data_IF_298429912325
#
_entry.id   IF_298429912325
#
_cell.length_a   1.000
_cell.length_b   1.000
_cell.length_c   1.000
_cell.angle_alpha   90.00
_cell.angle_beta   90.00
_cell.angle_gamma   90.00
#
_symmetry.space_group_name_H-M   'P 1'
#
loop_
_entity.id
_entity.type
_entity.pdbx_description
1 polymer ?
#
# COMPACT_ATOMS: atom_id res chain seq x y z
N UNK A 1 -31.55 -54.55 -46.44
CA UNK A 1 -31.48 -54.32 -45.55
C UNK A 1 -30.17 -54.33 -45.32
N UNK A 2 -29.75 -52.66 -44.52
CA UNK A 2 -28.60 -52.91 -43.84
C UNK A 2 -28.83 -51.77 -43.43
N UNK A 3 -29.43 -51.73 -42.11
CA UNK A 3 -28.97 -50.58 -41.37
C UNK A 3 -27.47 -49.86 -41.39
N UNK A 4 -27.52 -48.83 -41.99
CA UNK A 4 -26.00 -47.95 -41.83
C UNK A 4 -26.14 -47.21 -40.50
N UNK A 5 -25.45 -47.45 -39.76
CA UNK A 5 -24.74 -46.70 -38.48
C UNK A 5 -24.15 -45.89 -39.11
N UNK A 6 -24.44 -44.49 -39.22
CA UNK A 6 -23.62 -43.36 -38.89
C UNK A 6 -23.39 -43.28 -37.59
N UNK A 7 -22.28 -43.50 -37.18
CA UNK A 7 -21.77 -43.14 -36.18
C UNK A 7 -21.36 -41.48 -36.03
N UNK A 8 -22.39 -40.87 -35.34
CA UNK A 8 -21.55 -39.60 -35.32
C UNK A 8 -21.06 -39.24 -34.16
N UNK A 9 -19.83 -39.33 -34.25
CA UNK A 9 -18.80 -38.97 -33.17
C UNK A 9 -18.46 -37.35 -33.26
N UNK A 10 -19.61 -37.13 -32.22
CA UNK A 10 -19.60 -35.51 -31.63
C UNK A 10 -18.95 -35.32 -31.25
N UNK A 11 -17.22 -35.02 -31.47
CA UNK A 11 -16.16 -34.31 -30.59
C UNK A 11 -16.40 -33.58 -30.52
N UNK A 12 -16.54 -33.43 -28.58
CA UNK A 12 -16.83 -32.49 -27.83
C UNK A 12 -15.39 -31.76 -27.43
N UNK A 13 -15.52 -30.77 -28.86
CA UNK A 13 -14.22 -30.16 -28.39
C UNK A 13 -14.25 -29.02 -27.39
N UNK A 14 -14.20 -29.61 -25.90
CA UNK A 14 -14.29 -28.67 -24.89
C UNK A 14 -12.77 -28.17 -24.65
N UNK A 15 -12.99 -26.72 -25.86
CA UNK A 15 -11.76 -25.80 -25.28
C UNK A 15 -12.11 -25.15 -24.12
N UNK A 16 -11.04 -25.97 -23.30
CA UNK A 16 -10.65 -24.79 -22.19
C UNK A 16 -9.97 -23.27 -22.54
N UNK A 17 -10.45 -22.45 -22.79
CA UNK A 17 -9.78 -21.47 -22.74
C UNK A 17 -9.32 -20.60 -21.31
N UNK A 18 -7.85 -20.83 -21.09
CA UNK A 18 -7.89 -20.62 -19.84
C UNK A 18 -7.39 -18.75 -20.42
N UNK A 19 -7.51 -18.18 -20.74
CA UNK A 19 -7.37 -16.82 -20.22
C UNK A 19 -6.44 -16.40 -19.37
N UNK A 20 -5.10 -16.39 -19.80
CA UNK A 20 -4.20 -15.80 -19.07
C UNK A 20 -4.65 -14.22 -17.88
N UNK A 21 -4.82 -14.68 -16.47
CA UNK A 21 -5.22 -14.05 -16.27
C UNK A 21 -3.90 -12.53 -15.80
N UNK A 22 -3.95 -11.54 -16.96
CA UNK A 22 -2.94 -10.59 -16.41
C UNK A 22 -3.12 -10.10 -15.18
N UNK A 23 -2.32 -10.56 -14.27
CA UNK A 23 -2.34 -10.36 -12.70
C UNK A 23 -2.23 -8.53 -13.10
N UNK A 24 -2.84 -7.87 -12.85
CA UNK A 24 -2.12 -6.29 -12.73
C UNK A 24 -0.83 -6.67 -11.78
N UNK A 25 0.43 -6.01 -12.85
CA UNK A 25 1.91 -6.18 -12.02
C UNK A 25 1.41 -5.38 -10.55
N UNK A 26 1.28 -5.99 -9.29
CA UNK A 26 1.34 -5.03 -7.93
C UNK A 26 2.77 -4.92 -7.74
N UNK A 27 3.32 -3.60 -7.33
CA UNK A 27 4.27 -2.69 -7.11
C UNK A 27 4.38 -2.72 -5.40
N UNK A 28 5.17 -3.63 -4.60
CA UNK A 28 5.37 -3.72 -3.43
C UNK A 28 5.90 -2.38 -3.13
N UNK A 29 5.65 -1.45 -2.04
CA UNK A 29 6.52 -0.24 -1.14
C UNK A 29 6.70 -1.03 -0.09
N UNK A 30 8.07 -1.32 0.22
CA UNK A 30 8.31 -1.99 1.67
C UNK A 30 8.91 -0.85 2.57
N UNK A 31 8.60 -0.80 3.90
CA UNK A 31 10.37 0.30 4.63
C UNK A 31 9.93 -0.04 5.79
N UNK A 32 10.51 0.67 6.88
CA UNK A 32 10.81 0.57 8.05
C UNK A 32 10.91 2.72 8.33
N UNK A 33 9.58 2.67 9.53
CA UNK A 33 8.98 3.76 10.09
C UNK A 33 10.36 3.82 11.73
N UNK A 34 10.75 4.79 11.76
CA UNK A 34 11.89 4.91 12.74
C UNK A 34 11.35 6.16 13.58
N UNK A 35 11.08 6.11 14.81
CA UNK A 35 11.14 7.58 15.39
C UNK A 35 12.21 7.48 16.66
N UNK A 36 12.61 8.55 16.80
CA UNK A 36 13.91 9.01 17.93
C UNK A 36 13.55 8.90 18.95
N UNK A 37 12.45 8.99 19.83
CA UNK A 37 11.76 8.57 20.92
C UNK A 37 11.04 7.79 20.82
N UNK A 38 11.19 7.04 22.92
CA UNK A 38 10.49 6.11 23.29
C UNK A 38 9.38 6.48 23.08
N UNK A 39 8.32 5.39 23.03
CA UNK A 39 6.67 5.46 23.07
C UNK A 39 6.25 5.40 24.66
N UNK A 40 5.93 7.11 24.94
CA UNK A 40 5.05 6.49 26.66
C UNK A 40 3.93 5.62 26.48
N UNK A 41 3.19 4.96 25.58
CA UNK A 41 1.61 4.75 25.59
C UNK A 41 1.58 3.99 24.35
N UNK A 42 1.24 3.10 23.87
CA UNK A 42 0.71 3.01 22.36
C UNK A 42 0.08 3.71 21.23
N UNK A 43 0.54 3.32 20.47
CA UNK A 43 0.11 4.34 19.03
C UNK A 43 -0.46 3.48 17.75
N UNK A 44 -1.11 4.58 17.31
CA UNK A 44 -1.08 4.14 15.82
C UNK A 44 -0.47 4.29 14.76
N UNK A 45 0.18 3.74 13.68
CA UNK A 45 1.26 4.67 13.03
C UNK A 45 0.27 3.95 11.40
N UNK A 46 -0.07 5.17 10.65
CA UNK A 46 -0.51 5.39 9.82
C UNK A 46 0.19 5.39 8.33
N UNK A 47 0.28 4.71 7.55
CA UNK A 47 0.98 5.15 6.23
C UNK A 47 0.29 5.03 5.29
N UNK A 48 0.25 6.46 4.58
CA UNK A 48 -0.40 6.88 3.43
C UNK A 48 0.21 7.17 1.85
N UNK A 49 0.10 6.85 0.76
CA UNK A 49 0.14 6.75 -0.20
C UNK A 49 -0.76 8.54 -0.86
N UNK A 50 -0.18 9.14 -1.18
CA UNK A 50 -1.09 10.53 -1.85
C UNK A 50 -0.45 10.47 -3.47
N UNK A 51 -1.41 10.35 -3.83
CA UNK A 51 -0.71 11.00 -5.36
C UNK A 51 -1.68 12.77 -5.51
N UNK A 52 -0.22 13.47 -6.22
CA UNK A 52 -0.57 15.23 -6.26
C UNK A 52 -0.83 15.38 -7.63
N UNK A 53 -1.83 15.58 -7.86
CA UNK A 53 -2.92 16.21 -9.43
C UNK A 53 -2.51 17.57 -9.03
N UNK A 54 -2.22 18.52 -10.34
CA UNK A 54 -2.69 19.74 -10.09
C UNK A 54 -2.46 20.37 -8.85
N UNK A 55 -1.81 20.51 -7.52
CA UNK A 55 -1.38 20.76 -6.39
C UNK A 55 -2.76 20.35 -5.01
N UNK A 56 -3.57 18.83 -5.88
CA UNK A 56 -4.38 18.80 -5.19
C UNK A 56 -4.03 17.28 -4.64
N UNK A 57 -3.77 16.81 -3.31
CA UNK A 57 -3.34 15.29 -2.51
C UNK A 57 -4.47 14.33 -2.73
N UNK A 58 -4.61 13.30 -3.60
CA UNK A 58 -5.64 12.58 -3.43
C UNK A 58 -4.74 10.76 -2.93
N UNK A 59 -5.37 9.91 -1.17
CA UNK A 59 -5.00 9.28 -0.96
C UNK A 59 -5.47 7.95 -1.88
N UNK A 60 -4.05 6.93 -2.79
CA UNK A 60 -4.64 6.42 -3.25
C UNK A 60 -4.39 4.64 -2.35
N UNK A 61 -3.66 5.31 -1.45
CA UNK A 61 -3.85 3.58 -0.47
C UNK A 61 -3.17 4.22 0.37
N UNK A 62 -3.41 3.73 2.10
CA UNK A 62 -3.20 3.40 3.16
C UNK A 62 -3.20 2.26 3.96
N UNK A 63 -2.21 2.53 5.12
CA UNK A 63 -2.24 0.82 5.85
C UNK A 63 -1.58 1.76 7.57
N UNK A 64 -2.77 1.10 8.42
CA UNK A 64 -2.15 1.37 9.30
C UNK A 64 -2.05 0.08 10.47
N UNK A 65 -0.85 0.60 11.48
CA UNK A 65 -0.45 -0.25 12.54
C UNK A 65 -0.69 0.17 14.02
N UNK A 66 -1.12 -1.04 14.62
CA UNK A 66 -0.99 -0.43 16.32
C UNK A 66 0.06 -1.11 16.42
N UNK A 67 1.42 -0.09 17.43
CA UNK A 67 2.45 -0.52 17.76
C UNK A 67 2.51 0.35 18.95
N UNK A 68 3.48 -0.31 19.67
CA UNK A 68 4.40 -0.46 21.29
C UNK A 68 5.38 0.36 21.08
N UNK A 69 6.27 0.13 20.47
CA UNK A 69 8.03 0.63 19.83
C UNK A 69 7.92 0.76 18.24
N UNK A 70 8.79 1.38 18.11
CA UNK A 70 9.33 1.57 16.55
C UNK A 70 10.87 1.11 16.82
N UNK A 71 11.83 0.50 15.62
CA UNK A 71 11.29 0.60 14.15
C UNK A 71 10.05 -0.38 14.04
N UNK A 72 9.01 0.17 13.42
CA UNK A 72 7.71 -0.44 12.62
C UNK A 72 8.44 -0.86 11.17
N UNK A 73 8.14 -1.92 10.80
CA UNK A 73 8.11 -2.88 9.38
C UNK A 73 6.62 -2.39 8.48
N UNK A 74 6.84 -1.84 7.56
CA UNK A 74 5.27 -1.54 6.60
C UNK A 74 5.72 -2.32 5.07
N UNK A 75 4.12 -2.53 4.32
CA UNK A 75 4.28 -3.44 3.52
C UNK A 75 2.85 -2.66 2.41
N UNK A 76 3.02 -1.94 1.80
CA UNK A 76 2.08 -1.56 1.03
C UNK A 76 2.29 -1.82 -0.49
N UNK A 77 1.03 -2.43 -0.79
CA UNK A 77 1.05 -2.87 -3.09
C UNK A 77 -0.08 -2.25 -3.46
N UNK A 78 1.02 -1.40 -4.63
CA UNK A 78 0.07 -0.56 -5.21
C UNK A 78 -0.03 -1.36 -6.83
N UNK A 79 -1.19 -0.95 -7.32
CA UNK A 79 -1.37 -1.02 -9.01
C UNK A 79 -0.71 -0.42 -9.99
N UNK A 80 -0.54 -0.28 -10.57
CA UNK A 80 0.08 0.41 -11.92
C UNK A 80 -1.41 1.50 -11.90
N UNK A 81 -2.68 1.52 -12.22
CA UNK A 81 -3.55 2.44 -12.14
C UNK A 81 -3.12 3.37 -10.49
N UNK A 82 -2.93 2.84 -10.22
CA UNK A 82 -3.06 3.64 -8.77
C UNK A 82 -1.83 5.01 -8.73
N UNK A 83 -0.59 4.28 -9.31
CA UNK A 83 0.78 4.94 -9.39
C UNK A 83 0.39 5.94 -10.79
N UNK A 84 -0.68 5.82 -11.67
CA UNK A 84 -0.57 5.83 -13.35
C UNK A 84 -0.86 8.19 -13.37
N UNK A 85 -0.85 8.87 -12.27
CA UNK A 85 -1.25 10.21 -12.42
C UNK A 85 -0.54 10.53 -10.94
N UNK A 86 0.36 11.89 -11.13
CA UNK A 86 0.44 13.00 -10.55
C UNK A 86 2.24 12.54 -9.97
N UNK A 87 2.37 13.68 -8.68
CA UNK A 87 3.64 12.77 -8.23
C UNK A 87 3.14 12.00 -6.63
N UNK A 88 3.57 11.34 -6.45
CA UNK A 88 3.59 10.44 -5.54
C UNK A 88 4.64 10.75 -4.05
N UNK A 89 3.72 10.98 -3.27
CA UNK A 89 4.04 11.03 -1.73
C UNK A 89 3.74 10.07 -0.76
N UNK A 90 4.64 9.60 0.31
CA UNK A 90 4.15 8.47 1.28
C UNK A 90 4.59 9.99 2.46
N UNK A 91 3.32 9.62 3.07
CA UNK A 91 3.26 10.39 4.52
C UNK A 91 2.90 9.41 5.23
N UNK A 92 4.33 9.63 6.65
CA UNK A 92 3.28 8.46 7.60
C UNK A 92 2.85 9.53 9.15
N UNK A 93 1.94 9.01 10.02
CA UNK A 93 1.44 9.79 10.74
C UNK A 93 1.55 9.00 12.24
N UNK A 94 1.87 9.37 13.29
CA UNK A 94 1.25 9.18 14.61
C UNK A 94 1.11 9.63 15.43
N UNK A 95 -0.19 8.28 16.54
CA UNK A 95 -1.36 9.21 16.94
C UNK A 95 -1.15 8.30 17.99
N UNK A 96 -1.14 8.44 19.61
CA UNK A 96 -1.09 7.61 20.34
C UNK A 96 -3.08 7.28 20.03
N UNK A 97 -3.34 6.00 21.24
CA UNK A 97 -4.39 5.07 20.67
C UNK A 97 -6.12 5.47 21.60
N UNK A 98 -5.16 6.61 22.26
CA UNK A 98 -6.29 7.19 23.62
C UNK A 98 -6.58 8.81 23.06
N UNK A 99 -6.11 9.14 21.46
CA UNK A 99 -6.51 10.50 20.94
C UNK A 99 -6.41 10.18 19.49
N UNK A 100 -6.70 11.86 19.44
CA UNK A 100 -6.77 11.89 17.37
C UNK A 100 -5.83 12.71 17.48
N UNK A 101 -4.91 13.79 17.96
CA UNK A 101 -4.14 14.56 17.59
C UNK A 101 -2.92 13.80 16.87
N UNK A 102 -2.08 13.98 16.03
CA UNK A 102 -0.78 13.74 15.31
C UNK A 102 -0.18 14.19 16.08
N UNK A 103 0.97 13.51 16.63
CA UNK A 103 1.52 13.38 17.75
C UNK A 103 3.24 13.58 16.60
N UNK A 104 3.79 12.86 15.63
CA UNK A 104 4.73 12.97 14.92
C UNK A 104 4.25 12.72 13.43
N UNK A 105 5.25 13.33 12.38
CA UNK A 105 4.90 12.66 11.35
C UNK A 105 6.45 12.93 10.21
N UNK A 106 5.73 12.54 8.94
CA UNK A 106 6.79 12.58 8.05
C UNK A 106 6.35 12.51 6.32
N UNK A 107 6.92 13.06 5.55
CA UNK A 107 6.10 13.39 4.30
C UNK A 107 7.34 13.44 2.90
N UNK A 108 7.76 12.56 2.31
CA UNK A 108 8.72 12.53 1.54
C UNK A 108 7.98 12.09 0.31
N UNK A 109 8.75 12.43 -1.07
CA UNK A 109 8.65 12.63 -2.27
C UNK A 109 9.12 10.78 -3.07
N UNK A 110 8.40 10.02 -3.47
CA UNK A 110 8.79 8.60 -3.57
C UNK A 110 8.62 8.71 -5.56
N UNK A 111 9.34 7.97 -5.96
CA UNK A 111 9.66 7.83 -7.50
C UNK A 111 8.60 6.82 -8.02
N UNK A 112 7.73 6.60 -8.71
CA UNK A 112 7.09 5.87 -9.27
C UNK A 112 7.43 4.52 -9.49
N UNK A 113 9.10 4.26 -10.03
CA UNK A 113 9.22 3.04 -10.01
C UNK A 113 10.20 2.57 -8.39
N UNK A 114 9.21 1.57 -8.17
CA UNK A 114 10.07 1.29 -6.97
C UNK A 114 11.37 0.31 -7.20
N UNK A 115 12.07 0.17 -6.75
CA UNK A 115 13.15 -0.54 -6.44
C UNK A 115 12.91 -1.43 -5.21
N UNK A 116 13.77 -2.71 -5.63
CA UNK A 116 13.48 -3.37 -4.38
C UNK A 116 14.20 -2.91 -2.83
N UNK A 117 14.34 -1.69 -2.75
CA UNK A 117 15.04 -1.62 -1.73
C UNK A 117 14.12 -0.36 -0.81
N UNK A 118 14.49 -1.03 0.66
CA UNK A 118 13.33 -0.80 1.44
C UNK A 118 13.78 0.99 1.71
N UNK A 119 12.58 1.76 2.21
CA UNK A 119 12.43 2.52 2.42
C UNK A 119 12.44 3.04 3.58
N UNK A 120 12.97 3.91 4.25
CA UNK A 120 13.24 4.67 5.76
C UNK A 120 11.96 5.77 6.21
N UNK A 121 11.43 5.78 6.90
CA UNK A 121 10.72 6.93 7.19
C UNK A 121 11.10 7.67 8.54
N UNK A 122 11.67 8.70 8.97
CA UNK A 122 11.80 9.09 9.73
C UNK A 122 11.02 9.94 10.31
N UNK A 123 10.34 9.59 11.31
CA UNK A 123 8.75 10.76 11.82
C UNK A 123 9.78 11.73 12.38
N UNK A 124 9.23 12.87 12.43
CA UNK A 124 9.82 14.18 13.50
C UNK A 124 8.36 14.17 14.44
N UNK A 125 9.13 14.44 15.24
CA UNK A 125 7.94 14.69 16.72
C UNK A 125 7.52 16.14 16.05
N UNK A 126 5.93 16.54 16.84
CA UNK A 126 5.14 17.80 16.73
C UNK A 126 6.45 18.47 17.88
N UNK A 127 6.21 20.35 17.98
CA UNK A 127 6.59 20.36 19.66
C UNK A 127 5.90 20.24 20.32
N UNK A 128 4.89 19.76 20.18
CA UNK A 128 3.73 19.46 21.45
C UNK A 128 3.97 18.30 22.00
N UNK A 129 4.96 17.28 21.03
CA UNK A 129 4.86 16.00 21.45
C UNK A 129 5.71 15.93 23.13
N UNK A 130 5.05 14.84 24.12
CA UNK A 130 3.95 14.19 23.86
C UNK A 130 2.52 14.44 24.20
N UNK A 131 2.29 15.61 24.17
CA UNK A 131 1.26 16.26 24.41
C UNK A 131 0.12 17.30 23.48
N UNK A 132 0.13 16.38 22.44
CA UNK A 132 -0.08 16.94 20.96
C UNK A 132 -1.60 17.06 21.70
N UNK A 133 -2.74 18.23 21.01
CA UNK A 133 -4.25 17.57 21.38
C UNK A 133 -4.95 18.12 20.69
#
# INVERSE_FOLDING_TARGET
MRGLQLLMLSAMLTGCVTTPELKPSQQQLKGEVHFPQALPRPATVEVVVLSVIGGRPLQVAATRYEVNMLPLLFDLRLTPLQLAEGEIYLRARLRFMDGTAVQAMSQQNVFKIFNDKKMVIQLQPKACYPQCQ
#
